data_IF_819665671360
#
_entry.id   IF_819665671360
#
_cell.length_a   1.000
_cell.length_b   1.000
_cell.length_c   1.000
_cell.angle_alpha   90.00
_cell.angle_beta   90.00
_cell.angle_gamma   90.00
#
_symmetry.space_group_name_H-M   'P 1'
#
loop_
_entity.id
_entity.type
_entity.pdbx_description
1 polymer ?
#
# COMPACT_ATOMS: atom_id res chain seq x y z
N UNK A 1 -17.98 -37.57 -81.04
CA UNK A 1 -17.18 -36.91 -80.42
C UNK A 1 -16.52 -37.99 -79.27
N UNK A 2 -15.79 -37.98 -79.15
CA UNK A 2 -14.56 -39.04 -78.31
C UNK A 2 -15.44 -38.88 -77.05
N UNK A 3 -15.74 -39.62 -76.03
CA UNK A 3 -15.67 -39.41 -74.37
C UNK A 3 -14.15 -39.69 -73.81
N UNK A 4 -13.70 -38.04 -73.52
CA UNK A 4 -13.27 -38.44 -72.34
C UNK A 4 -13.39 -38.74 -71.11
N UNK A 5 -12.77 -40.17 -71.06
CA UNK A 5 -12.67 -40.88 -70.33
C UNK A 5 -11.87 -39.98 -68.84
N UNK A 6 -12.97 -39.60 -67.96
CA UNK A 6 -12.64 -38.61 -67.00
C UNK A 6 -11.83 -39.26 -65.91
N UNK A 7 -12.05 -40.31 -66.00
CA UNK A 7 -11.14 -41.47 -64.77
C UNK A 7 -10.02 -41.57 -64.85
N UNK A 8 -8.92 -41.90 -66.69
CA UNK A 8 -8.09 -41.37 -66.71
C UNK A 8 -7.34 -40.04 -66.80
N UNK A 9 -8.21 -39.13 -67.07
CA UNK A 9 -7.86 -37.50 -66.77
C UNK A 9 -7.83 -37.04 -65.63
N UNK A 10 -8.32 -37.57 -64.55
CA UNK A 10 -8.33 -37.47 -63.32
C UNK A 10 -6.96 -38.08 -62.69
N UNK A 11 -6.79 -39.57 -62.89
CA UNK A 11 -5.54 -40.25 -62.64
C UNK A 11 -3.95 -39.45 -62.96
N UNK A 12 -4.28 -38.55 -64.67
CA UNK A 12 -3.36 -37.93 -64.74
C UNK A 12 -3.12 -36.79 -64.22
N UNK A 13 -3.74 -36.00 -63.73
CA UNK A 13 -3.92 -34.78 -63.19
C UNK A 13 -3.55 -34.86 -61.57
N UNK A 14 -3.70 -36.38 -61.01
CA UNK A 14 -3.27 -36.41 -59.78
C UNK A 14 -1.26 -36.82 -59.73
N UNK A 15 -1.04 -37.44 -60.76
CA UNK A 15 0.24 -37.88 -61.01
C UNK A 15 0.76 -36.69 -61.29
N UNK A 16 0.14 -35.51 -62.01
CA UNK A 16 0.69 -34.22 -62.47
C UNK A 16 0.89 -33.32 -61.14
N UNK A 17 0.01 -33.60 -60.27
CA UNK A 17 0.04 -32.85 -58.93
C UNK A 17 1.04 -33.55 -57.73
N UNK A 18 1.30 -34.61 -58.09
CA UNK A 18 1.94 -35.65 -57.31
C UNK A 18 3.73 -35.11 -57.39
N UNK A 19 3.96 -34.93 -58.96
CA UNK A 19 4.74 -35.06 -59.62
C UNK A 19 5.56 -33.50 -59.72
N UNK A 20 4.47 -32.69 -59.68
CA UNK A 20 4.74 -31.09 -59.28
C UNK A 20 4.65 -31.24 -58.20
N UNK A 21 4.01 -31.28 -56.94
CA UNK A 21 4.52 -31.24 -55.59
C UNK A 21 5.82 -32.08 -54.89
N UNK A 22 6.58 -32.70 -55.93
CA UNK A 22 7.81 -33.49 -55.55
C UNK A 22 8.90 -32.30 -56.75
N UNK A 23 7.92 -31.13 -56.88
CA UNK A 23 9.47 -30.56 -58.02
C UNK A 23 9.96 -29.29 -57.31
N UNK A 24 9.18 -29.31 -56.04
CA UNK A 24 9.69 -27.44 -55.23
C UNK A 24 10.27 -28.10 -53.52
N UNK A 25 11.17 -28.57 -53.50
CA UNK A 25 12.27 -29.06 -52.74
C UNK A 25 13.22 -27.94 -52.99
N UNK A 26 12.99 -26.08 -52.89
CA UNK A 26 14.26 -25.50 -52.79
C UNK A 26 15.08 -25.86 -52.04
N UNK A 27 16.46 -26.08 -52.82
CA UNK A 27 17.60 -27.32 -52.30
C UNK A 27 17.64 -26.47 -51.01
N UNK A 28 17.48 -26.86 -49.86
CA UNK A 28 17.90 -26.61 -48.74
C UNK A 28 19.12 -27.05 -48.40
N UNK A 29 20.19 -25.82 -48.10
CA UNK A 29 21.57 -25.73 -48.38
C UNK A 29 21.50 -27.07 -47.04
N UNK A 30 22.50 -28.07 -47.07
CA UNK A 30 22.30 -29.25 -46.76
C UNK A 30 23.28 -28.74 -45.34
N UNK A 31 22.73 -29.21 -44.13
CA UNK A 31 23.47 -28.51 -42.85
C UNK A 31 24.35 -28.44 -42.58
N UNK A 32 25.49 -28.26 -42.60
CA UNK A 32 26.79 -28.34 -42.31
C UNK A 32 27.34 -27.94 -41.16
N UNK A 33 29.06 -28.08 -41.28
CA UNK A 33 29.84 -27.83 -39.51
C UNK A 33 29.62 -26.43 -40.51
N UNK A 34 29.90 -25.81 -41.54
CA UNK A 34 30.47 -24.42 -42.31
C UNK A 34 29.19 -23.30 -42.06
N UNK A 35 27.69 -23.84 -42.00
CA UNK A 35 26.86 -22.92 -42.48
C UNK A 35 26.52 -22.97 -40.72
N UNK A 36 26.58 -23.68 -39.88
CA UNK A 36 25.82 -24.36 -38.11
C UNK A 36 26.17 -23.02 -37.66
N UNK A 37 27.40 -22.35 -37.61
CA UNK A 37 27.31 -21.27 -36.98
C UNK A 37 26.50 -20.11 -37.33
N UNK A 38 25.81 -19.87 -38.74
CA UNK A 38 25.44 -18.47 -38.84
C UNK A 38 23.90 -19.00 -38.53
N UNK A 39 23.16 -20.43 -38.74
CA UNK A 39 22.11 -20.89 -38.48
C UNK A 39 21.55 -20.29 -36.69
N UNK A 40 22.79 -20.79 -35.88
CA UNK A 40 22.45 -20.86 -34.80
C UNK A 40 22.25 -19.26 -34.21
N UNK A 41 23.33 -18.24 -35.24
CA UNK A 41 23.24 -16.68 -35.12
C UNK A 41 21.89 -16.30 -35.20
N UNK A 42 21.08 -16.52 -35.98
CA UNK A 42 20.28 -16.15 -36.34
C UNK A 42 18.81 -16.72 -35.50
N UNK A 43 19.02 -17.62 -34.61
CA UNK A 43 17.83 -18.37 -33.48
C UNK A 43 18.56 -17.29 -32.31
N UNK A 44 16.98 -17.38 -31.49
CA UNK A 44 16.81 -17.27 -30.12
C UNK A 44 17.94 -18.16 -29.49
N UNK A 45 18.74 -18.12 -28.09
CA UNK A 45 18.94 -19.63 -27.53
C UNK A 45 18.20 -20.33 -27.31
N UNK A 46 16.86 -20.11 -26.93
CA UNK A 46 16.10 -21.12 -26.69
C UNK A 46 15.81 -22.12 -27.98
N UNK A 47 15.33 -21.24 -29.14
CA UNK A 47 15.40 -21.73 -30.28
C UNK A 47 16.34 -22.57 -30.67
N UNK A 48 17.70 -22.27 -30.52
CA UNK A 48 18.73 -23.06 -30.78
C UNK A 48 19.16 -23.81 -29.96
N UNK A 49 18.64 -24.39 -28.53
CA UNK A 49 18.55 -25.52 -27.47
C UNK A 49 17.66 -26.38 -28.20
N UNK A 50 16.66 -25.68 -28.64
CA UNK A 50 15.48 -26.41 -29.49
C UNK A 50 15.75 -27.35 -30.58
N UNK A 51 16.47 -26.84 -31.70
CA UNK A 51 16.78 -27.12 -33.14
C UNK A 51 17.66 -28.39 -32.57
N UNK A 52 18.91 -27.60 -31.92
CA UNK A 52 19.78 -28.58 -31.13
C UNK A 52 19.25 -29.91 -31.14
N UNK A 53 18.42 -30.28 -30.15
CA UNK A 53 17.90 -31.23 -29.26
C UNK A 53 16.97 -32.50 -30.31
N UNK A 54 16.25 -31.75 -31.28
CA UNK A 54 15.40 -32.24 -32.21
C UNK A 54 16.11 -32.86 -33.54
N UNK A 55 17.51 -32.11 -33.99
CA UNK A 55 18.15 -32.78 -34.87
C UNK A 55 20.01 -33.52 -34.70
N UNK A 56 20.07 -33.55 -33.22
CA UNK A 56 21.55 -34.18 -32.71
C UNK A 56 21.71 -35.32 -33.59
N UNK A 57 20.45 -35.74 -33.63
CA UNK A 57 20.79 -37.32 -34.38
C UNK A 57 20.80 -37.98 -35.76
N UNK A 58 20.29 -36.70 -36.04
CA UNK A 58 20.43 -36.64 -37.44
C UNK A 58 21.88 -36.09 -38.21
N UNK A 59 22.79 -35.01 -37.46
CA UNK A 59 23.51 -34.48 -37.88
C UNK A 59 25.29 -34.92 -37.00
N UNK A 60 25.29 -35.98 -36.84
CA UNK A 60 27.02 -36.56 -35.98
C UNK A 60 27.87 -35.20 -35.49
N UNK A 61 27.96 -34.23 -36.38
CA UNK A 61 29.16 -33.18 -35.86
C UNK A 61 27.94 -32.66 -34.90
N UNK A 62 26.57 -32.37 -34.48
CA UNK A 62 26.16 -31.12 -33.72
C UNK A 62 26.31 -31.63 -31.94
N UNK A 63 26.49 -32.44 -31.59
CA UNK A 63 26.45 -33.14 -30.59
C UNK A 63 28.11 -31.72 -30.03
N UNK A 64 28.83 -32.27 -30.88
CA UNK A 64 29.95 -31.63 -30.40
C UNK A 64 30.30 -30.18 -30.68
N UNK A 65 29.60 -29.58 -31.95
CA UNK A 65 29.36 -28.07 -32.35
C UNK A 65 29.18 -27.57 -31.20
N UNK A 66 27.29 -27.98 -30.87
CA UNK A 66 26.66 -27.24 -29.92
C UNK A 66 27.48 -27.02 -28.73
N UNK A 67 28.16 -28.21 -28.18
CA UNK A 67 28.82 -28.01 -27.04
C UNK A 67 29.71 -27.16 -26.94
N UNK A 68 30.81 -27.23 -28.03
CA UNK A 68 32.07 -26.22 -27.33
C UNK A 68 31.58 -25.01 -28.58
N UNK A 69 30.60 -24.61 -29.28
CA UNK A 69 30.71 -23.63 -29.78
C UNK A 69 29.78 -22.48 -29.33
N UNK A 70 28.63 -23.15 -29.34
CA UNK A 70 26.94 -22.56 -28.92
C UNK A 70 26.75 -22.31 -27.47
N UNK A 71 26.85 -23.91 -26.69
CA UNK A 71 27.05 -23.18 -25.20
C UNK A 71 27.37 -22.32 -24.31
N UNK A 72 28.76 -21.95 -24.74
CA UNK A 72 29.26 -21.47 -23.84
C UNK A 72 28.76 -19.78 -24.20
N UNK A 73 27.89 -19.19 -24.88
CA UNK A 73 27.05 -18.04 -25.30
C UNK A 73 25.99 -17.92 -24.27
N UNK A 74 25.30 -19.76 -23.82
CA UNK A 74 23.99 -20.18 -23.10
C UNK A 74 23.85 -19.55 -21.86
N UNK A 75 25.55 -19.64 -21.75
CA UNK A 75 25.96 -19.79 -19.85
C UNK A 75 25.81 -18.55 -19.58
N UNK A 76 25.87 -17.65 -19.98
CA UNK A 76 25.43 -16.27 -19.97
C UNK A 76 24.12 -15.78 -19.92
N UNK A 77 22.82 -16.51 -20.42
CA UNK A 77 21.83 -16.05 -20.38
C UNK A 77 20.86 -15.86 -19.39
N UNK A 78 19.60 -15.47 -19.01
CA UNK A 78 19.04 -15.07 -18.18
C UNK A 78 18.22 -16.40 -17.14
N UNK A 79 17.58 -16.12 -16.16
CA UNK A 79 17.02 -17.29 -15.52
C UNK A 79 16.08 -17.80 -16.00
N UNK A 80 15.39 -16.82 -16.93
CA UNK A 80 14.21 -17.43 -17.38
C UNK A 80 14.39 -18.07 -19.12
N UNK A 81 15.73 -17.79 -20.05
CA UNK A 81 15.73 -18.28 -21.02
C UNK A 81 16.84 -19.94 -20.72
N UNK A 82 17.62 -19.88 -19.58
CA UNK A 82 17.99 -20.56 -19.16
C UNK A 82 16.85 -21.78 -18.78
N UNK A 83 15.79 -21.20 -18.07
CA UNK A 83 14.64 -22.52 -17.70
C UNK A 83 14.02 -23.13 -19.40
N UNK A 84 14.01 -22.74 -20.27
CA UNK A 84 13.47 -22.61 -21.28
C UNK A 84 14.24 -23.97 -21.97
N UNK A 85 16.32 -23.17 -21.73
CA UNK A 85 17.05 -24.07 -22.10
C UNK A 85 17.21 -25.45 -21.91
N UNK A 86 17.05 -25.24 -20.30
CA UNK A 86 17.40 -26.50 -19.47
C UNK A 86 15.95 -27.73 -19.68
N UNK A 87 14.78 -27.24 -20.16
CA UNK A 87 13.79 -27.98 -20.30
C UNK A 87 13.84 -28.49 -21.79
N UNK A 88 14.57 -27.74 -22.93
CA UNK A 88 14.91 -28.16 -24.55
C UNK A 88 16.09 -29.42 -24.32
N UNK A 89 17.20 -28.82 -23.17
CA UNK A 89 17.96 -30.14 -23.60
C UNK A 89 18.18 -31.06 -22.41
N UNK A 90 16.86 -31.12 -21.55
CA UNK A 90 16.78 -32.13 -20.79
C UNK A 90 16.89 -33.99 -21.16
N UNK A 91 16.95 -34.26 -22.57
CA UNK A 91 16.95 -35.60 -23.00
C UNK A 91 18.60 -35.53 -23.94
N UNK A 92 19.10 -34.74 -23.31
CA UNK A 92 20.92 -34.46 -24.50
C UNK A 92 21.99 -34.60 -23.67
N UNK A 93 22.78 -35.25 -23.88
CA UNK A 93 24.21 -35.51 -23.56
C UNK A 93 24.73 -34.15 -22.44
N UNK A 94 24.35 -32.97 -22.71
CA UNK A 94 24.17 -31.94 -22.25
C UNK A 94 23.47 -31.66 -21.02
N UNK A 95 22.30 -32.28 -20.43
CA UNK A 95 21.62 -32.07 -19.50
C UNK A 95 22.28 -31.58 -18.23
N UNK A 96 23.15 -32.75 -17.68
CA UNK A 96 24.01 -32.02 -16.73
C UNK A 96 24.63 -30.91 -16.49
N UNK A 97 25.08 -30.52 -17.84
CA UNK A 97 25.68 -29.31 -17.87
C UNK A 97 24.81 -27.87 -17.57
N UNK A 98 23.71 -27.78 -18.63
CA UNK A 98 23.00 -27.41 -18.66
C UNK A 98 22.25 -27.19 -16.99
N UNK A 99 21.80 -28.12 -16.20
CA UNK A 99 21.45 -28.18 -15.08
C UNK A 99 22.01 -27.02 -14.01
N UNK A 100 23.55 -27.32 -14.16
CA UNK A 100 24.18 -26.80 -13.25
C UNK A 100 23.95 -25.20 -13.39
N UNK A 101 24.54 -24.80 -14.62
CA UNK A 101 24.04 -22.97 -14.93
C UNK A 101 22.92 -22.66 -14.57
N UNK A 102 21.52 -23.61 -14.76
CA UNK A 102 20.32 -23.31 -14.50
C UNK A 102 20.33 -22.98 -12.88
N UNK A 103 20.30 -23.92 -11.73
CA UNK A 103 20.68 -23.92 -10.71
C UNK A 103 21.20 -22.67 -10.12
N UNK A 104 22.48 -22.48 -10.61
CA UNK A 104 23.52 -21.34 -10.54
C UNK A 104 22.46 -20.01 -10.81
N UNK A 105 21.84 -19.60 -11.79
CA UNK A 105 21.50 -18.75 -12.30
C UNK A 105 20.07 -18.33 -11.52
N UNK A 106 19.18 -20.07 -10.96
CA UNK A 106 17.63 -19.98 -10.46
C UNK A 106 18.68 -19.58 -8.53
N UNK A 107 19.49 -19.46 -8.40
CA UNK A 107 19.87 -19.77 -6.85
C UNK A 107 19.73 -17.75 -7.00
N UNK A 108 21.22 -17.57 -7.75
CA UNK A 108 20.86 -15.85 -8.41
C UNK A 108 19.34 -15.11 -7.73
N UNK A 109 18.73 -15.56 -9.19
CA UNK A 109 17.48 -14.53 -8.96
C UNK A 109 16.68 -14.80 -7.91
N UNK A 110 16.34 -16.34 -7.36
CA UNK A 110 15.82 -15.97 -5.62
C UNK A 110 16.74 -14.74 -4.78
N UNK A 111 18.02 -14.85 -4.97
CA UNK A 111 18.36 -13.64 -4.32
C UNK A 111 18.15 -12.27 -4.93
N UNK A 112 18.03 -11.84 -5.80
CA UNK A 112 17.81 -10.95 -6.62
C UNK A 112 16.34 -10.46 -6.14
N UNK A 113 15.50 -11.07 -5.97
CA UNK A 113 13.96 -10.92 -5.40
C UNK A 113 13.56 -11.09 -4.18
N UNK A 114 14.49 -11.89 -3.38
CA UNK A 114 14.49 -11.30 -2.03
C UNK A 114 14.89 -10.39 -1.33
N UNK A 115 15.97 -9.49 -1.97
CA UNK A 115 16.68 -8.60 -2.03
C UNK A 115 15.19 -7.16 -2.34
N UNK A 116 14.85 -7.11 -3.69
CA UNK A 116 13.56 -6.52 -3.67
C UNK A 116 12.36 -6.52 -3.00
N UNK A 117 12.08 -7.46 -2.64
CA UNK A 117 11.06 -7.85 -1.58
C UNK A 117 11.26 -7.33 0.04
N UNK A 118 12.94 -7.31 0.54
CA UNK A 118 13.22 -6.31 1.67
C UNK A 118 12.82 -5.14 1.24
N UNK A 119 12.98 -4.55 -0.23
CA UNK A 119 12.83 -3.44 -0.23
C UNK A 119 12.01 -2.51 -0.25
N UNK A 120 10.71 -3.35 -1.30
CA UNK A 120 9.14 -2.99 -0.98
C UNK A 120 8.72 -3.14 0.50
N UNK A 121 9.19 -3.78 0.85
CA UNK A 121 8.77 -4.15 2.86
C UNK A 121 8.68 -2.76 3.33
N UNK A 122 10.43 -1.94 3.43
CA UNK A 122 10.93 -1.11 3.67
C UNK A 122 9.75 0.40 3.40
N UNK A 123 9.85 0.47 1.95
CA UNK A 123 8.79 1.36 1.47
C UNK A 123 6.89 0.90 1.90
N UNK A 124 6.67 0.10 1.89
CA UNK A 124 5.59 0.06 2.31
C UNK A 124 5.22 0.30 3.63
N UNK A 125 5.93 0.00 5.05
CA UNK A 125 6.34 0.60 5.86
C UNK A 125 6.51 2.34 6.22
N UNK A 126 7.34 2.80 5.16
CA UNK A 126 7.25 4.37 5.09
C UNK A 126 6.37 4.97 4.35
N UNK A 127 5.62 4.24 3.54
CA UNK A 127 4.08 4.95 3.06
C UNK A 127 3.20 5.12 3.96
N UNK A 128 2.99 4.19 5.20
CA UNK A 128 2.47 4.04 6.09
C UNK A 128 2.40 5.09 6.85
N UNK A 129 3.71 5.30 7.68
CA UNK A 129 4.05 6.40 8.30
C UNK A 129 3.98 7.57 8.21
N UNK A 130 4.30 7.96 6.23
CA UNK A 130 4.23 9.31 5.87
C UNK A 130 2.66 9.72 5.43
N UNK A 131 1.95 8.54 5.08
CA UNK A 131 0.80 8.85 4.23
C UNK A 131 -0.46 8.83 5.05
N UNK A 132 -0.25 7.60 5.35
CA UNK A 132 -1.73 6.76 5.97
C UNK A 132 -1.76 7.46 7.29
N UNK A 133 -0.45 7.08 8.33
CA UNK A 133 -1.00 7.63 9.67
C UNK A 133 -1.43 9.08 9.57
N UNK A 134 -0.82 9.92 8.82
CA UNK A 134 -0.94 11.07 8.98
C UNK A 134 -2.40 11.41 8.48
N UNK A 135 -2.70 11.14 7.23
CA UNK A 135 -4.37 10.88 7.21
C UNK A 135 -5.60 10.74 8.09
N UNK A 136 -5.20 9.52 8.77
CA UNK A 136 -5.91 8.72 10.18
C UNK A 136 -5.34 10.45 11.27
N UNK A 137 -4.75 10.83 11.02
CA UNK A 137 -4.46 11.99 12.13
C UNK A 137 -4.98 12.95 12.09
N UNK A 138 -5.42 13.43 10.67
CA UNK A 138 -6.54 14.70 10.44
C UNK A 138 -7.97 14.25 10.67
N UNK A 139 -8.05 12.94 9.78
CA UNK A 139 -10.15 12.77 10.06
C UNK A 139 -9.69 12.52 11.41
N UNK A 140 -9.08 12.00 12.29
CA UNK A 140 -9.53 11.43 13.48
C UNK A 140 -9.77 13.05 14.28
N UNK A 141 -8.72 14.10 14.22
CA UNK A 141 -8.53 15.36 14.51
C UNK A 141 -10.14 16.16 14.62
N UNK A 142 -10.52 16.23 12.98
CA UNK A 142 -11.86 16.50 12.55
C UNK A 142 -12.66 15.77 12.96
N UNK A 143 -13.16 14.67 13.40
CA UNK A 143 -14.29 13.90 13.84
C UNK A 143 -14.19 14.40 15.95
N UNK A 144 -13.31 14.56 16.18
CA UNK A 144 -13.03 14.58 17.34
C UNK A 144 -13.73 16.10 17.55
N UNK A 145 -13.19 16.86 17.16
CA UNK A 145 -13.36 18.56 16.41
C UNK A 145 -14.99 18.44 16.64
N UNK A 146 -15.33 18.27 15.80
CA UNK A 146 -16.80 17.72 15.44
C UNK A 146 -18.20 17.25 16.33
N UNK A 147 -17.28 16.44 17.17
CA UNK A 147 -18.24 15.94 18.43
C UNK A 147 -17.79 16.63 19.45
N UNK A 148 -17.20 17.51 19.96
CA UNK A 148 -16.62 18.33 20.85
C UNK A 148 -17.06 19.78 20.86
N UNK A 149 -17.06 20.03 19.44
CA UNK A 149 -18.21 21.48 19.18
C UNK A 149 -19.53 21.35 19.40
N UNK A 150 -20.00 20.15 19.33
CA UNK A 150 -21.58 20.27 19.52
C UNK A 150 -21.80 19.39 21.21
N UNK A 151 -20.91 19.31 21.69
CA UNK A 151 -21.09 18.91 23.52
C UNK A 151 -20.18 20.05 24.15
N UNK A 152 -19.56 20.92 23.57
CA UNK A 152 -19.59 22.45 24.36
C UNK A 152 -21.08 23.54 23.43
N UNK A 153 -21.63 23.78 22.38
CA UNK A 153 -22.56 24.04 22.15
C UNK A 153 -23.59 23.76 22.87
N UNK A 154 -23.78 22.38 23.04
CA UNK A 154 -24.80 22.26 23.85
C UNK A 154 -24.51 22.42 26.09
N UNK A 155 -23.43 22.40 26.26
CA UNK A 155 -22.76 22.52 27.53
C UNK A 155 -22.73 24.03 28.02
N UNK A 156 -22.12 25.17 27.23
CA UNK A 156 -21.93 26.77 26.69
C UNK A 156 -23.60 27.35 26.86
N UNK A 157 -24.21 27.05 25.88
CA UNK A 157 -25.71 26.98 25.75
C UNK A 157 -25.88 27.41 24.40
N UNK A 158 -25.02 27.58 23.03
CA UNK A 158 -24.68 28.11 22.24
C UNK A 158 -25.13 29.95 22.14
N UNK A 159 -24.96 30.45 21.11
CA UNK A 159 -24.90 31.88 21.09
C UNK A 159 -25.97 32.62 21.85
N UNK A 160 -26.86 32.09 22.21
CA UNK A 160 -27.98 33.05 22.81
C UNK A 160 -28.00 32.79 23.94
N UNK A 161 -27.50 33.93 25.01
CA UNK A 161 -27.14 33.77 26.94
C UNK A 161 -28.59 33.51 27.33
N UNK A 162 -29.44 32.80 27.01
CA UNK A 162 -30.45 32.58 27.91
C UNK A 162 -30.10 31.51 28.47
N UNK A 163 -29.17 30.21 27.91
CA UNK A 163 -29.06 29.01 28.35
C UNK A 163 -27.48 29.27 29.32
N UNK A 164 -27.36 30.22 29.35
CA UNK A 164 -26.03 30.69 30.74
C UNK A 164 -26.81 30.67 31.93
N UNK A 165 -28.11 31.18 32.28
CA UNK A 165 -28.77 30.82 33.03
C UNK A 165 -28.77 29.26 33.74
N UNK A 166 -28.57 28.42 32.97
CA UNK A 166 -28.80 27.05 33.60
C UNK A 166 -27.38 26.81 34.50
N UNK A 167 -26.36 27.53 34.48
CA UNK A 167 -25.35 27.56 35.36
C UNK A 167 -25.40 27.92 36.50
N UNK A 168 -26.12 28.66 36.85
CA UNK A 168 -27.13 29.26 38.34
C UNK A 168 -27.84 28.42 38.48
N UNK A 169 -28.81 27.88 37.69
CA UNK A 169 -29.74 26.82 38.42
C UNK A 169 -28.86 24.87 38.97
N UNK A 170 -27.69 25.37 38.58
CA UNK A 170 -27.22 23.98 39.02
C UNK A 170 -26.43 22.86 37.72
N UNK A 171 -25.75 23.77 36.60
CA UNK A 171 -24.65 22.73 35.52
C UNK A 171 -24.02 22.68 36.68
N UNK A 172 -23.21 21.55 35.90
CA UNK A 172 -21.85 21.19 36.48
C UNK A 172 -21.24 20.15 35.86
N UNK A 173 -20.68 19.80 36.24
CA UNK A 173 -18.81 18.50 35.14
C UNK A 173 -19.94 17.22 35.04
N UNK A 174 -20.98 17.22 35.72
CA UNK A 174 -21.84 15.84 35.65
C UNK A 174 -22.51 16.13 34.47
N UNK A 175 -23.37 17.47 34.28
CA UNK A 175 -23.63 17.29 32.67
C UNK A 175 -23.15 17.36 31.94
N UNK A 176 -21.96 17.44 31.94
CA UNK A 176 -21.33 17.41 30.72
C UNK A 176 -20.60 16.25 30.24
N UNK A 177 -20.34 15.27 31.93
CA UNK A 177 -20.16 13.88 31.11
C UNK A 177 -21.56 13.25 30.52
N UNK A 178 -22.69 13.69 31.11
CA UNK A 178 -23.62 13.39 30.21
C UNK A 178 -23.97 13.54 28.80
N UNK A 179 -23.75 15.09 28.16
CA UNK A 179 -23.15 15.06 26.86
C UNK A 179 -22.21 14.24 26.14
N UNK A 180 -21.53 14.26 26.94
CA UNK A 180 -20.02 13.63 26.46
C UNK A 180 -20.47 12.12 26.07
N UNK A 181 -20.86 11.36 26.87
CA UNK A 181 -21.59 9.95 26.58
C UNK A 181 -22.94 9.94 25.47
N UNK A 182 -23.38 11.18 25.33
CA UNK A 182 -24.31 11.64 24.50
C UNK A 182 -24.04 11.79 23.05
N UNK A 183 -22.76 12.24 22.73
CA UNK A 183 -22.56 13.02 21.62
C UNK A 183 -21.25 12.40 21.02
N UNK A 184 -19.83 11.97 22.03
CA UNK A 184 -19.19 11.20 21.50
C UNK A 184 -19.24 9.88 20.83
N UNK A 185 -19.11 9.57 20.10
CA UNK A 185 -19.40 8.06 19.85
C UNK A 185 -17.72 7.22 19.73
N UNK A 186 -16.94 6.61 20.83
CA UNK A 186 -15.56 6.32 20.34
C UNK A 186 -15.69 5.02 18.91
N UNK A 187 -16.51 4.55 19.06
CA UNK A 187 -16.95 2.81 18.74
C UNK A 187 -16.04 3.66 16.86
N UNK A 188 -17.18 5.03 16.54
CA UNK A 188 -17.70 5.51 14.76
C UNK A 188 -15.46 5.78 14.43
N UNK A 189 -14.94 6.13 15.47
CA UNK A 189 -13.33 6.66 15.20
C UNK A 189 -12.85 5.24 14.93
N UNK A 190 -12.90 4.47 15.43
CA UNK A 190 -12.36 2.88 15.39
C UNK A 190 -12.52 2.51 14.16
N UNK A 191 -14.06 2.71 13.54
CA UNK A 191 -14.66 2.04 12.45
C UNK A 191 -14.06 2.38 11.41
N UNK A 192 -13.74 4.34 11.36
CA UNK A 192 -13.11 5.08 10.59
C UNK A 192 -11.68 4.89 10.45
N UNK A 193 -10.89 4.58 11.43
CA UNK A 193 -9.43 4.66 11.36
C UNK A 193 -9.22 3.21 10.42
N UNK A 194 -9.89 1.82 11.15
CA UNK A 194 -9.61 0.71 10.80
C UNK A 194 -9.84 0.56 9.25
N UNK A 195 -10.74 1.48 8.52
CA UNK A 195 -11.03 1.44 7.07
C UNK A 195 -9.98 1.77 6.47
N UNK A 196 -8.81 2.93 6.64
CA UNK A 196 -7.91 3.62 6.11
C UNK A 196 -6.78 2.16 6.57
N UNK A 197 -6.75 1.54 7.36
CA UNK A 197 -5.60 0.80 7.67
C UNK A 197 -6.06 -0.86 6.63
N UNK A 198 -7.87 -0.90 6.43
CA UNK A 198 -7.88 -2.10 5.61
C UNK A 198 -7.52 -1.65 4.58
N UNK A 199 -7.79 -0.55 3.65
CA UNK A 199 -7.99 -0.10 2.28
C UNK A 199 -6.05 -0.07 1.96
N UNK A 200 -4.96 0.29 3.10
CA UNK A 200 -3.86 0.46 2.54
C UNK A 200 -3.31 -1.49 2.41
N UNK A 201 -3.96 -1.90 3.27
CA UNK A 201 -3.78 -3.83 3.69
C UNK A 201 -3.73 -4.15 2.12
N UNK A 202 -5.29 -3.92 1.47
CA UNK A 202 -5.94 -4.89 0.56
C UNK A 202 -4.77 -4.45 -0.24
N UNK A 203 -4.13 -2.61 -0.79
CA UNK A 203 -3.65 -2.09 -1.79
C UNK A 203 -1.86 -3.45 -1.72
N UNK A 204 -1.55 -3.44 -0.70
CA UNK A 204 -0.14 -4.59 -0.30
C UNK A 204 -0.42 -5.82 -0.98
N UNK A 205 -1.45 -6.09 -0.71
CA UNK A 205 -1.86 -7.45 -0.89
C UNK A 205 -1.84 -7.40 -2.74
N UNK A 206 -2.77 -6.37 -3.01
CA UNK A 206 -3.19 -6.67 -4.93
C UNK A 206 -1.97 -6.25 -5.81
N UNK A 207 -0.89 -5.39 -5.20
CA UNK A 207 0.91 -5.23 -5.16
C UNK A 207 1.69 -6.79 -5.11
N UNK A 208 1.04 -6.94 -3.98
CA UNK A 208 2.04 -8.90 -3.97
C UNK A 208 1.55 -9.48 -5.03
N UNK A 209 -0.13 -9.80 -5.18
CA UNK A 209 -0.52 -10.87 -6.04
C UNK A 209 -0.11 -10.90 -7.65
N UNK A 210 0.02 -9.31 -8.38
CA UNK A 210 0.31 -9.05 -9.43
C UNK A 210 2.06 -9.27 -9.77
N UNK A 211 2.69 -8.99 -8.30
CA UNK A 211 4.31 -9.27 -8.76
C UNK A 211 4.68 -10.91 -8.42
N UNK A 212 3.70 -11.51 -8.02
CA UNK A 212 4.03 -12.64 -7.48
C UNK A 212 3.45 -13.97 -9.25
N UNK A 213 2.41 -12.96 -9.76
CA UNK A 213 1.54 -13.21 -11.10
C UNK A 213 3.12 -12.95 -12.14
N UNK A 214 4.05 -12.18 -12.11
CA UNK A 214 4.83 -11.55 -12.87
C UNK A 214 6.29 -12.88 -12.86
N UNK A 215 6.68 -12.93 -11.77
CA UNK A 215 7.59 -13.92 -11.41
C UNK A 215 7.33 -14.96 -11.68
N UNK A 216 6.43 -15.60 -11.37
CA UNK A 216 6.00 -17.26 -11.30
C UNK A 216 5.08 -17.62 -12.51
N UNK A 217 3.91 -16.63 -12.75
CA UNK A 217 2.69 -17.00 -13.82
C UNK A 217 1.27 -17.00 -12.99
N UNK A 218 1.78 -17.76 -11.50
CA UNK A 218 0.62 -18.39 -10.60
C UNK A 218 -0.11 -17.03 -9.90
N UNK A 219 -1.80 -17.03 -10.14
CA UNK A 219 -2.15 -16.35 -9.15
C UNK A 219 -2.40 -16.61 -7.66
N UNK A 220 -3.05 -15.71 -7.00
CA UNK A 220 -3.71 -16.38 -5.49
C UNK A 220 -4.73 -15.31 -5.42
N UNK A 221 -4.93 -15.58 -4.45
CA UNK A 221 -6.01 -14.26 -3.81
C UNK A 221 -5.58 -14.50 -2.33
N UNK A 222 -4.73 -13.18 -1.84
CA UNK A 222 -4.09 -12.88 -0.93
C UNK A 222 -5.30 -11.72 0.32
N UNK A 223 -5.08 -11.90 1.12
CA UNK A 223 -6.07 -10.76 2.51
C UNK A 223 -5.12 -11.34 3.36
N UNK A 224 -4.32 -10.15 4.12
CA UNK A 224 -3.99 -9.77 5.12
C UNK A 224 -4.88 -8.84 6.69
N UNK A 225 -4.86 -9.72 7.45
CA UNK A 225 -5.92 -9.30 8.35
C UNK A 225 -4.96 -8.98 9.68
N UNK A 226 -4.52 -7.86 10.27
CA UNK A 226 -4.47 -7.38 11.29
C UNK A 226 -5.31 -7.44 12.11
N UNK A 227 -4.76 -7.53 13.68
CA UNK A 227 -6.00 -7.34 14.92
C UNK A 227 -5.11 -5.77 14.90
N UNK A 228 -6.99 -4.96 15.09
CA UNK A 228 -6.43 -3.71 15.11
C UNK A 228 -7.36 -3.63 16.85
N UNK A 229 -6.63 -3.05 17.73
CA UNK A 229 -7.36 -2.70 19.12
C UNK A 229 -8.61 -1.16 18.83
N UNK A 230 -9.72 -1.47 19.95
CA UNK A 230 -10.46 -0.54 19.95
C UNK A 230 -10.00 0.60 19.85
N UNK A 231 -10.53 2.04 19.77
CA UNK A 231 -10.58 3.28 20.57
C UNK A 231 -11.22 3.08 21.46
N UNK A 232 -10.84 3.31 22.84
CA UNK A 232 -11.59 3.33 24.01
C UNK A 232 -10.85 4.73 25.02
N UNK A 233 -11.90 5.91 25.25
CA UNK A 233 -11.71 7.10 25.43
C UNK A 233 -12.67 7.13 26.91
N UNK A 234 -12.01 7.78 27.90
CA UNK A 234 -12.86 7.98 28.93
C UNK A 234 -12.45 9.19 29.41
N UNK A 235 -13.38 10.36 29.70
CA UNK A 235 -13.35 12.02 30.01
C UNK A 235 -12.17 11.81 31.13
N UNK A 236 -11.48 12.50 31.19
CA UNK A 236 -9.91 12.44 31.83
C UNK A 236 -10.17 13.70 33.27
N UNK A 237 -9.39 13.32 34.38
CA UNK A 237 -9.76 14.23 35.39
C UNK A 237 -9.64 15.80 35.06
N UNK A 238 -8.30 16.03 34.07
CA UNK A 238 -7.68 16.70 33.69
C UNK A 238 -9.19 17.93 32.27
N UNK A 239 -9.57 17.20 31.73
CA UNK A 239 -10.97 17.91 31.34
C UNK A 239 -11.76 18.32 31.94
N UNK A 240 -11.74 17.04 33.29
CA UNK A 240 -13.40 17.81 34.14
C UNK A 240 -12.71 18.69 35.16
N UNK A 241 -11.56 19.27 34.84
CA UNK A 241 -10.73 20.02 35.60
C UNK A 241 -11.32 21.31 35.22
N UNK A 242 -10.94 21.53 33.94
CA UNK A 242 -11.22 22.57 33.06
C UNK A 242 -12.62 22.94 33.11
N UNK A 243 -13.19 21.92 32.81
CA UNK A 243 -14.88 22.17 32.66
C UNK A 243 -15.00 22.89 33.66
N UNK A 244 -15.11 22.73 35.21
CA UNK A 244 -15.08 22.90 36.84
C UNK A 244 -14.66 24.43 36.71
N UNK A 245 -13.42 24.91 35.72
CA UNK A 245 -12.98 26.26 35.45
C UNK A 245 -13.69 26.97 34.83
N UNK A 246 -14.26 26.49 33.66
CA UNK A 246 -14.46 27.36 32.84
C UNK A 246 -16.16 27.33 33.70
N UNK A 247 -16.75 26.66 33.79
CA UNK A 247 -18.17 26.51 35.10
C UNK A 247 -18.18 27.37 36.04
N UNK A 248 -17.12 27.88 36.35
CA UNK A 248 -17.07 29.29 37.78
C UNK A 248 -16.44 30.41 36.96
N UNK A 249 -15.60 29.90 35.79
CA UNK A 249 -15.67 31.52 34.95
C UNK A 249 -17.09 32.04 34.43
N UNK A 250 -17.24 31.14 33.96
CA UNK A 250 -19.33 31.81 33.65
C UNK A 250 -19.88 32.22 34.87
N UNK A 251 -20.06 31.59 36.09
CA UNK A 251 -21.02 31.52 37.36
C UNK A 251 -20.21 33.35 37.38
N UNK A 252 -18.88 33.77 37.71
CA UNK A 252 -18.84 34.35 37.99
C UNK A 252 -18.76 35.94 37.26
N UNK A 253 -18.74 35.64 35.77
CA UNK A 253 -18.65 36.62 35.12
C UNK A 253 -20.14 37.20 35.14
N UNK A 254 -21.43 36.18 35.20
CA UNK A 254 -22.75 36.54 35.10
C UNK A 254 -22.85 37.60 36.69
N UNK A 255 -22.65 36.98 37.47
CA UNK A 255 -22.52 37.77 38.82
C UNK A 255 -21.95 39.25 38.69
N UNK A 256 -20.56 39.52 37.81
CA UNK A 256 -20.21 40.33 37.71
C UNK A 256 -21.24 41.23 37.13
N UNK A 257 -21.28 40.83 35.66
CA UNK A 257 -22.37 41.77 35.01
C UNK A 257 -23.89 42.08 35.35
N UNK A 258 -24.56 41.65 36.38
CA UNK A 258 -25.20 42.14 37.45
C UNK A 258 -24.82 43.35 38.72
N UNK A 259 -23.50 43.08 38.78
CA UNK A 259 -22.66 43.78 39.99
C UNK A 259 -22.17 44.99 39.22
N UNK A 260 -22.00 44.81 37.92
CA UNK A 260 -21.35 46.15 36.96
C UNK A 260 -22.20 47.12 36.63
N UNK A 261 -23.39 47.47 37.04
CA UNK A 261 -23.61 48.78 37.73
C UNK A 261 -23.06 49.14 38.41
N UNK A 262 -22.35 49.11 39.28
CA UNK A 262 -21.77 49.58 40.70
C UNK A 262 -20.15 49.82 40.72
N UNK A 263 -19.30 49.00 39.86
CA UNK A 263 -17.90 48.83 39.71
C UNK A 263 -16.94 48.25 38.81
N UNK A 264 -16.33 48.79 38.09
CA UNK A 264 -14.88 48.25 37.44
C UNK A 264 -13.62 48.10 38.35
N UNK A 265 -13.03 47.38 37.39
CA UNK A 265 -12.59 46.09 37.04
C UNK A 265 -11.93 45.23 37.40
N UNK A 266 -11.29 43.63 36.45
CA UNK A 266 -10.75 42.86 36.83
C UNK A 266 -10.05 42.12 35.64
N UNK A 267 -8.75 42.25 35.80
CA UNK A 267 -7.63 42.00 35.18
C UNK A 267 -7.21 40.12 35.41
N UNK A 268 -7.34 39.33 34.35
CA UNK A 268 -7.05 38.07 34.38
C UNK A 268 -5.84 37.87 33.23
N UNK A 269 -4.42 37.11 32.85
CA UNK A 269 -3.78 36.87 34.34
C UNK A 269 -3.19 35.21 33.35
N UNK A 270 -2.33 35.44 32.46
CA UNK A 270 -1.38 34.31 31.38
C UNK A 270 -2.35 32.68 31.68
N UNK A 271 -2.20 32.10 30.89
CA UNK A 271 -2.03 30.76 30.90
C UNK A 271 -1.25 30.59 29.53
N UNK A 272 -0.27 29.63 29.78
CA UNK A 272 0.60 29.21 28.55
C UNK A 272 0.23 28.06 28.12
N UNK A 273 0.72 29.11 26.63
CA UNK A 273 0.96 27.08 25.16
C UNK A 273 -0.17 26.10 25.21
N UNK A 274 -0.97 26.88 24.31
CA UNK A 274 -2.06 25.54 23.44
C UNK A 274 -2.40 26.13 22.21
N UNK A 275 -1.86 26.64 21.31
CA UNK A 275 -2.18 26.99 20.03
C UNK A 275 -3.43 26.16 18.86
N UNK A 276 -4.75 26.58 19.00
CA UNK A 276 -5.76 25.35 18.31
C UNK A 276 -7.07 26.19 18.14
N UNK A 277 -6.66 27.53 17.24
CA UNK A 277 -7.66 28.48 16.59
C UNK A 277 -7.23 29.27 14.97
N UNK A 278 -7.07 28.36 14.25
CA UNK A 278 -7.34 28.72 12.79
C UNK A 278 -6.99 27.34 11.82
N UNK A 279 -8.57 26.93 11.37
CA UNK A 279 -8.37 26.01 10.35
C UNK A 279 -9.10 26.88 9.33
N UNK A 280 -8.04 27.71 8.70
CA UNK A 280 -8.99 27.67 7.13
C UNK A 280 -7.34 27.94 6.50
N UNK A 281 -7.52 26.75 5.45
CA UNK A 281 -6.97 26.13 4.65
C UNK A 281 -5.53 26.23 4.95
N UNK A 282 -4.53 24.97 4.39
CA UNK A 282 -3.50 24.70 3.51
C UNK A 282 -3.56 23.48 3.00
N UNK A 283 -3.73 22.92 1.90
CA UNK A 283 -2.80 21.91 1.17
C UNK A 283 -1.44 23.22 0.83
N UNK A 284 -0.60 22.92 0.68
CA UNK A 284 0.76 23.38 0.49
C UNK A 284 0.89 25.32 1.01
N UNK A 285 1.63 25.30 1.99
CA UNK A 285 2.78 26.49 1.85
C UNK A 285 3.21 26.51 3.60
N UNK A 286 4.68 25.89 3.50
CA UNK A 286 5.33 26.94 4.53
C UNK A 286 5.25 28.57 4.72
N UNK A 287 3.85 29.00 5.62
CA UNK A 287 4.06 30.22 6.32
C UNK A 287 4.48 30.22 7.42
N UNK A 288 5.36 31.05 7.99
CA UNK A 288 5.91 31.92 8.46
C UNK A 288 5.27 31.71 10.12
N UNK A 289 5.40 30.74 10.89
CA UNK A 289 4.50 30.01 11.93
C UNK A 289 4.67 31.34 13.34
N UNK A 290 5.78 32.16 13.04
CA UNK A 290 6.25 33.59 13.69
C UNK A 290 5.29 34.49 13.85
N UNK A 291 5.20 34.92 12.57
CA UNK A 291 4.17 36.45 12.78
C UNK A 291 2.66 35.70 12.44
N UNK A 292 1.94 34.40 12.28
CA UNK A 292 0.72 34.24 13.04
C UNK A 292 0.57 34.17 14.70
N UNK A 293 2.03 34.01 15.09
CA UNK A 293 1.89 33.90 16.85
C UNK A 293 1.82 35.28 17.24
N UNK A 294 1.89 36.58 16.51
CA UNK A 294 1.66 37.92 16.74
C UNK A 294 0.45 38.33 16.61
N UNK A 295 -0.49 37.74 15.85
CA UNK A 295 -1.56 38.09 15.25
C UNK A 295 -2.63 37.54 16.85
N UNK A 296 -2.47 36.24 17.09
CA UNK A 296 -2.86 35.76 17.88
C UNK A 296 -2.75 36.16 19.03
N UNK A 297 -1.84 36.81 19.62
CA UNK A 297 -1.92 37.44 20.88
C UNK A 297 -2.46 38.44 20.79
N UNK A 298 -3.00 38.92 20.15
CA UNK A 298 -4.09 40.36 20.09
C UNK A 298 -5.35 40.43 20.02
N UNK A 299 -6.05 38.92 19.66
CA UNK A 299 -7.46 38.55 19.69
C UNK A 299 -7.72 38.04 21.12
N UNK A 300 -8.90 38.39 21.94
CA UNK A 300 -9.45 37.74 22.99
C UNK A 300 -10.03 36.44 22.68
N UNK A 301 -9.55 35.87 22.58
CA UNK A 301 -10.80 34.02 22.19
C UNK A 301 -11.47 33.70 23.10
N UNK A 302 -12.60 33.68 22.98
CA UNK A 302 -13.29 33.08 23.51
C UNK A 302 -13.59 32.13 24.62
N UNK A 303 -13.55 32.09 25.61
CA UNK A 303 -13.51 31.07 27.03
C UNK A 303 -14.01 29.70 26.29
N UNK A 304 -15.71 29.65 25.85
CA UNK A 304 -15.52 28.19 24.93
C UNK A 304 -14.70 27.82 24.48
N UNK A 305 -13.99 28.29 22.94
CA UNK A 305 -13.07 28.21 22.04
C UNK A 305 -12.16 27.57 22.84
N UNK A 306 -11.46 28.06 24.23
CA UNK A 306 -10.23 27.82 25.48
C UNK A 306 -10.76 26.12 25.67
N UNK A 307 -12.15 26.12 25.87
CA UNK A 307 -12.21 24.66 26.00
C UNK A 307 -12.21 24.01 25.18
N UNK A 308 -12.69 23.95 24.31
CA UNK A 308 -12.98 23.21 23.08
C UNK A 308 -11.06 22.74 22.75
N UNK A 309 -10.57 23.92 22.34
CA UNK A 309 -9.18 23.11 22.28
C UNK A 309 -8.37 22.42 23.17
N UNK A 310 -8.69 22.86 24.58
CA UNK A 310 -8.08 21.89 25.64
C UNK A 310 -8.35 20.38 25.22
N UNK A 311 -9.98 20.35 25.38
CA UNK A 311 -11.12 18.73 25.20
C UNK A 311 -10.28 18.09 23.63
N UNK A 312 -10.56 19.04 22.71
CA UNK A 312 -9.73 18.73 21.34
C UNK A 312 -8.10 17.81 21.71
N UNK A 313 -7.08 18.54 22.02
CA UNK A 313 -5.71 18.17 22.40
C UNK A 313 -5.35 16.61 23.25
N UNK A 314 -6.57 16.59 24.68
CA UNK A 314 -6.37 15.52 25.23
C UNK A 314 -6.46 14.34 24.95
N UNK A 315 -7.97 14.31 24.41
CA UNK A 315 -8.71 13.47 23.56
C UNK A 315 -7.51 12.67 22.52
N UNK A 316 -7.17 13.89 21.80
CA UNK A 316 -6.31 13.49 20.06
C UNK A 316 -4.57 12.84 20.84
N UNK A 317 -4.44 13.05 21.73
CA UNK A 317 -3.40 12.83 22.47
C UNK A 317 -3.80 11.17 23.19
N UNK A 318 -4.39 11.32 23.91
CA UNK A 318 -4.85 9.82 24.30
C UNK A 318 -5.23 8.76 23.20
N UNK A 319 -5.66 9.10 22.47
CA UNK A 319 -5.96 8.02 21.20
C UNK A 319 -4.63 7.91 20.31
N UNK A 320 -3.56 9.10 20.45
CA UNK A 320 -2.51 8.62 19.74
C UNK A 320 -1.61 7.65 20.27
N UNK A 321 -1.40 8.39 22.03
CA UNK A 321 -0.70 7.24 22.96
C UNK A 321 -1.25 5.56 22.83
N UNK A 322 -2.40 5.92 22.61
CA UNK A 322 -3.33 4.16 22.98
C UNK A 322 -3.65 3.45 21.78
N UNK A 323 -3.96 4.49 20.87
CA UNK A 323 -4.35 3.36 19.34
C UNK A 323 -3.38 3.56 18.34
N UNK A 324 -2.80 4.72 17.84
CA UNK A 324 -1.99 4.78 16.95
C UNK A 324 -0.61 3.80 16.76
N UNK A 325 0.26 4.05 18.11
CA UNK A 325 1.35 3.22 18.57
C UNK A 325 1.06 1.58 18.63
N UNK A 326 -0.19 1.30 18.71
CA UNK A 326 -0.49 -0.06 18.24
C UNK A 326 -1.01 -0.78 17.13
N UNK A 327 -1.46 0.28 16.27
CA UNK A 327 -1.59 0.57 14.93
C UNK A 327 -0.70 0.56 14.20
N UNK A 328 0.25 1.17 14.75
CA UNK A 328 1.67 1.32 13.81
C UNK A 328 2.36 -0.10 13.99
N UNK A 329 2.77 -0.59 15.24
CA UNK A 329 3.10 -1.90 15.61
C UNK A 329 2.51 -2.96 14.87
N UNK A 330 0.99 -3.01 14.81
CA UNK A 330 0.38 -4.20 13.83
C UNK A 330 0.86 -4.42 12.51
N UNK A 331 0.59 -2.84 11.55
CA UNK A 331 0.98 -2.72 10.70
C UNK A 331 1.95 -3.39 10.21
N UNK A 332 3.14 -2.84 10.69
CA UNK A 332 4.49 -3.35 10.60
C UNK A 332 5.20 -4.53 10.43
N UNK A 333 4.43 -5.24 11.44
CA UNK A 333 4.46 -6.73 11.51
C UNK A 333 4.00 -7.30 10.67
N UNK A 334 2.89 -6.68 10.59
CA UNK A 334 1.82 -7.72 9.25
C UNK A 334 2.24 -7.59 7.93
N UNK A 335 2.96 -6.28 7.45
CA UNK A 335 3.93 -5.99 6.39
C UNK A 335 5.72 -6.74 6.16
N UNK A 336 5.73 -7.35 7.29
CA UNK A 336 7.33 -8.25 7.55
C UNK A 336 6.72 -9.58 7.18
N UNK A 337 5.47 -9.85 7.74
CA UNK A 337 5.12 -10.90 7.33
C UNK A 337 4.64 -11.51 6.09
N UNK A 338 3.79 -10.72 5.78
CA UNK A 338 2.99 -10.50 4.63
C UNK A 338 4.26 -10.92 3.44
N UNK A 339 5.33 -10.34 3.33
CA UNK A 339 6.47 -9.99 2.07
C UNK A 339 7.37 -11.82 2.50
N UNK A 340 7.44 -11.90 3.62
CA UNK A 340 8.11 -13.05 4.20
C UNK A 340 7.25 -14.08 3.23
N UNK A 341 5.93 -14.26 3.63
CA UNK A 341 4.78 -15.21 3.00
C UNK A 341 4.99 -14.65 1.81
N UNK A 342 5.42 -13.91 0.79
CA UNK A 342 5.46 -13.90 -0.50
C UNK A 342 6.65 -14.46 -0.94
N UNK A 343 7.66 -14.41 -0.44
CA UNK A 343 9.14 -14.68 -0.83
C UNK A 343 9.33 -16.16 -0.82
N UNK A 344 8.03 -17.07 0.19
CA UNK A 344 8.12 -18.60 0.64
C UNK A 344 7.29 -18.60 -0.54
N UNK A 345 6.43 -18.47 -1.08
CA UNK A 345 5.25 -18.73 -2.38
C UNK A 345 6.21 -18.98 -3.25
N UNK A 346 7.07 -17.22 -3.83
CA UNK A 346 8.10 -17.72 -4.90
C UNK A 346 9.21 -18.85 -4.87
N UNK A 347 10.04 -18.62 -3.85
CA UNK A 347 10.63 -19.59 -3.47
C UNK A 347 10.06 -20.92 -4.05
N UNK A 348 9.14 -21.30 -3.54
CA UNK A 348 7.90 -22.61 -3.73
C UNK A 348 7.37 -22.32 -5.52
N UNK A 349 7.55 -21.88 -6.21
CA UNK A 349 7.10 -22.08 -7.37
C UNK A 349 8.01 -21.94 -8.45
N UNK A 350 9.12 -21.73 -8.09
CA UNK A 350 10.25 -21.38 -8.93
C UNK A 350 11.07 -22.80 -8.95
#
# INVERSE_FOLDING_TARGET
MPEVNMRKLFYLILVLIFAASCGNRRSEVPFTKENAMQKFLEMSPEQGASFYAKNRLAYSFLDSFYRDSIFPAVTNCSYNELKNINTALKNTPLTGIAEVYFDEARKMYLKDIHAEIINNAHLQKQVFEKEVMPLMEIELNSMVTDDMENVIDKYAGGFLNYRKLEFFFGKDGKDFKELWKKYVHVQSYSERMNKYVEAYLDSICKFQEDYLYSVTGRKINKKLRIDIPYISINISSDILGQVNEFTKGEKMAMTTELIKDYAAPVVIGALTGGVGSVIYEIGNTSYDVYDLYQEIENEEVEPEEQLLSVCVEEINDEIKKQYFQAVQHAVMNGIENSNQVLYNLILFAL
#
